data_IF_466373381077
#
_entry.id   IF_466373381077
#
_cell.length_a   1.000
_cell.length_b   1.000
_cell.length_c   1.000
_cell.angle_alpha   90.00
_cell.angle_beta   90.00
_cell.angle_gamma   90.00
#
_symmetry.space_group_name_H-M   'P 1'
#
loop_
_entity.id
_entity.type
_entity.pdbx_description
1 polymer ?
#
# COMPACT_ATOMS: atom_id res chain seq x y z
N UNK A 1 21.45 4.01 -14.43
CA UNK A 1 20.06 4.37 -13.67
C UNK A 1 18.80 3.89 -13.81
N UNK A 2 18.02 3.29 -13.43
CA UNK A 2 17.56 2.16 -13.59
C UNK A 2 15.90 2.97 -13.10
N UNK A 3 15.58 3.40 -12.26
CA UNK A 3 14.23 4.44 -11.58
C UNK A 3 14.62 5.58 -12.08
N UNK A 4 13.24 6.17 -12.46
CA UNK A 4 12.49 7.22 -13.27
C UNK A 4 11.77 8.09 -11.96
N UNK A 5 12.12 9.10 -11.07
CA UNK A 5 10.83 10.15 -10.09
C UNK A 5 10.17 10.16 -10.80
N UNK A 6 8.49 10.28 -10.32
CA UNK A 6 7.43 10.59 -10.64
C UNK A 6 6.95 11.07 -9.58
N UNK A 7 5.99 12.83 -9.95
CA UNK A 7 5.44 13.30 -8.94
C UNK A 7 4.01 13.82 -9.36
N UNK A 8 3.34 12.39 -9.43
CA UNK A 8 1.32 13.23 -9.72
C UNK A 8 0.92 13.47 -8.49
N UNK A 9 -0.40 13.89 -9.42
CA UNK A 9 -1.27 14.71 -8.75
C UNK A 9 -1.89 13.78 -7.42
N UNK A 10 -2.37 14.64 -6.02
CA UNK A 10 -2.74 14.27 -4.98
C UNK A 10 -5.00 14.18 -5.19
N UNK A 11 -4.93 15.17 -6.18
CA UNK A 11 -6.45 14.59 -6.67
C UNK A 11 -6.34 13.94 -7.97
N UNK A 12 -7.77 13.17 -7.92
CA UNK A 12 -7.20 12.42 -9.08
C UNK A 12 -8.64 11.54 -9.42
N UNK A 13 -8.35 11.68 -10.77
CA UNK A 13 -9.74 11.08 -11.30
C UNK A 13 -10.57 10.12 -10.81
N UNK A 14 -11.90 9.82 -10.85
CA UNK A 14 -12.95 8.51 -10.16
C UNK A 14 -12.76 7.15 -11.01
N UNK A 15 -12.34 7.53 -12.05
CA UNK A 15 -12.16 6.18 -12.89
C UNK A 15 -10.65 5.64 -12.85
N UNK A 16 -9.95 5.99 -11.85
CA UNK A 16 -8.59 5.04 -11.60
C UNK A 16 -9.06 4.67 -10.20
N UNK A 17 -9.97 4.79 -9.18
CA UNK A 17 -10.06 4.44 -8.07
C UNK A 17 -11.45 3.46 -8.09
N UNK A 18 -12.04 3.81 -8.89
CA UNK A 18 -13.27 2.57 -9.26
C UNK A 18 -12.46 1.24 -9.81
N UNK A 19 -11.62 1.47 -11.27
CA UNK A 19 -10.64 0.69 -11.86
C UNK A 19 -9.87 -0.06 -11.27
N UNK A 20 -8.98 0.16 -9.85
CA UNK A 20 -8.61 -0.24 -9.37
C UNK A 20 -9.42 -0.85 -7.70
N UNK A 21 -10.31 -0.58 -7.86
CA UNK A 21 -11.47 -1.13 -6.97
C UNK A 21 -12.01 -0.62 -5.36
N UNK A 22 -10.85 0.64 -5.47
CA UNK A 22 -10.69 1.30 -3.92
C UNK A 22 -12.23 2.22 -3.37
N UNK A 23 -12.95 2.45 -4.77
CA UNK A 23 -14.51 3.21 -4.31
C UNK A 23 -15.00 2.22 -3.89
N UNK A 24 -15.55 1.02 -4.29
CA UNK A 24 -16.10 0.01 -3.46
C UNK A 24 -15.74 -1.30 -2.88
N UNK A 25 -14.15 -1.01 -2.10
CA UNK A 25 -13.67 -2.16 -1.80
C UNK A 25 -12.86 -1.69 -0.64
N UNK A 26 -12.26 -0.41 -0.77
CA UNK A 26 -11.69 0.26 0.79
C UNK A 26 -12.21 0.95 1.33
N UNK A 27 -13.09 -0.40 2.65
CA UNK A 27 -13.84 0.06 3.73
C UNK A 27 -13.40 -0.71 4.67
N UNK A 28 -13.53 -0.04 5.72
CA UNK A 28 -13.61 -0.79 7.35
C UNK A 28 -14.62 -0.43 7.96
N UNK A 29 -14.79 -1.82 8.73
CA UNK A 29 -16.69 -2.35 9.09
C UNK A 29 -16.58 -1.21 10.11
N UNK A 30 -17.74 -0.01 10.50
CA UNK A 30 -17.81 0.96 11.60
C UNK A 30 -19.06 0.44 12.42
N UNK A 31 -18.83 0.52 13.58
CA UNK A 31 -20.01 0.80 14.40
C UNK A 31 -20.21 2.04 15.22
N UNK A 32 -21.90 2.39 15.70
CA UNK A 32 -21.25 3.73 16.48
C UNK A 32 -22.06 3.02 17.83
N UNK A 33 -21.40 3.79 19.02
CA UNK A 33 -22.12 3.49 20.35
C UNK A 33 -23.14 4.17 20.65
N UNK A 34 -24.56 4.31 20.92
CA UNK A 34 -25.68 4.89 20.98
C UNK A 34 -25.30 5.70 22.23
N UNK A 35 -24.67 4.99 23.34
CA UNK A 35 -24.10 6.03 24.57
C UNK A 35 -23.32 7.03 24.94
N UNK A 36 -22.37 6.90 24.21
CA UNK A 36 -21.05 7.75 24.15
C UNK A 36 -20.83 8.59 22.76
N UNK A 37 -21.92 8.35 21.89
CA UNK A 37 -21.81 8.39 20.72
C UNK A 37 -20.72 8.24 20.21
N UNK A 38 -19.52 7.76 20.34
CA UNK A 38 -18.41 7.65 19.63
C UNK A 38 -18.59 6.94 18.42
N UNK A 39 -17.77 6.76 17.37
CA UNK A 39 -17.40 6.17 16.42
C UNK A 39 -16.31 5.19 16.29
N UNK A 40 -16.33 4.00 16.22
CA UNK A 40 -15.37 2.75 16.11
C UNK A 40 -15.20 1.71 14.94
N UNK A 41 -14.04 0.84 14.79
CA UNK A 41 -13.61 0.25 13.85
C UNK A 41 -14.40 -1.34 14.53
N UNK A 42 -15.07 -1.99 13.72
CA UNK A 42 -15.62 -2.95 14.84
C UNK A 42 -14.64 -4.35 15.16
N UNK A 43 -13.89 -4.13 14.42
CA UNK A 43 -12.66 -5.32 14.56
C UNK A 43 -11.51 -4.37 15.44
N UNK A 44 -11.51 -3.74 15.99
CA UNK A 44 -10.71 -3.15 16.91
C UNK A 44 -11.63 -2.48 18.55
N UNK A 45 -13.11 -2.73 18.86
CA UNK A 45 -13.61 -2.83 20.10
C UNK A 45 -13.04 -3.16 21.02
N UNK A 46 -11.73 -4.25 21.09
CA UNK A 46 -11.21 -4.82 22.07
C UNK A 46 -9.59 -3.70 22.62
N UNK A 47 -9.60 -2.92 21.58
CA UNK A 47 -8.74 -2.46 21.91
C UNK A 47 -8.70 -0.81 22.19
N UNK A 48 -9.28 -0.83 21.79
CA UNK A 48 -10.07 0.56 21.87
C UNK A 48 -10.13 1.60 23.12
N UNK A 49 -10.02 2.31 23.60
CA UNK A 49 -10.76 2.77 24.97
C UNK A 49 -12.17 3.61 24.79
N UNK A 50 -12.66 3.11 25.63
CA UNK A 50 -14.23 3.53 25.77
C UNK A 50 -13.80 5.56 25.90
N UNK A 51 -14.38 6.21 25.03
CA UNK A 51 -13.99 7.53 25.82
C UNK A 51 -14.87 8.39 26.65
N UNK A 52 -15.51 7.85 27.23
CA UNK A 52 -16.56 8.21 28.47
C UNK A 52 -16.07 7.21 29.71
N UNK A 53 -15.37 6.02 29.58
CA UNK A 53 -14.61 5.05 30.80
C UNK A 53 -12.99 5.11 30.34
N UNK A 54 -12.53 5.03 29.86
CA UNK A 54 -11.18 5.00 29.28
C UNK A 54 -10.55 3.61 30.34
N UNK A 55 -10.83 3.27 31.77
CA UNK A 55 -10.36 1.68 31.67
C UNK A 55 -10.95 0.96 31.53
N UNK A 56 -11.90 1.22 30.70
CA UNK A 56 -12.75 -0.22 29.95
C UNK A 56 -12.47 -0.35 28.15
N UNK A 57 -12.10 -1.34 27.60
CA UNK A 57 -12.29 -0.79 26.05
C UNK A 57 -13.84 -0.64 25.53
N UNK A 58 -13.82 -0.49 24.34
CA UNK A 58 -15.50 -0.43 23.47
C UNK A 58 -16.13 -1.33 23.75
N UNK A 59 -15.71 -2.57 23.57
CA UNK A 59 -16.22 -3.80 23.59
C UNK A 59 -16.66 -4.28 25.00
N UNK A 60 -16.02 -3.69 26.20
CA UNK A 60 -16.99 -3.74 27.71
C UNK A 60 -17.76 -2.60 28.10
N UNK A 61 -17.92 -1.83 26.85
CA UNK A 61 -18.91 -0.69 27.36
C UNK A 61 -20.28 -0.86 27.11
N UNK A 62 -21.02 -0.33 28.21
CA UNK A 62 -22.50 -1.02 28.89
C UNK A 62 -23.37 -0.44 27.61
N UNK A 63 -22.90 0.55 26.87
CA UNK A 63 -23.54 1.07 25.94
C UNK A 63 -23.82 0.41 24.83
N UNK A 64 -24.61 0.28 24.37
CA UNK A 64 -25.73 -0.47 22.52
C UNK A 64 -25.00 -0.01 21.87
N UNK A 65 -24.23 -0.66 21.09
CA UNK A 65 -23.79 -0.69 19.46
C UNK A 65 -24.45 -1.21 18.22
N UNK A 66 -24.10 -0.24 17.20
CA UNK A 66 -25.08 -0.52 16.02
C UNK A 66 -24.40 -1.85 15.40
N UNK A 67 -25.29 -2.41 14.36
CA UNK A 67 -24.73 -3.03 13.73
C UNK A 67 -23.54 -2.53 12.68
N UNK A 68 -22.32 -3.13 12.84
CA UNK A 68 -21.73 -3.13 12.03
C UNK A 68 -21.89 -2.53 10.33
N UNK A 69 -21.16 -1.65 9.59
CA UNK A 69 -21.60 -0.90 8.08
C UNK A 69 -20.21 -0.81 7.82
N UNK A 70 -20.43 -0.93 6.52
CA UNK A 70 -18.90 -0.55 5.76
C UNK A 70 -18.53 1.11 5.97
N UNK A 71 -17.73 1.57 5.48
CA UNK A 71 -16.93 3.09 5.82
C UNK A 71 -16.07 3.10 4.68
N UNK A 72 -16.06 3.69 3.97
CA UNK A 72 -14.92 3.38 2.50
C UNK A 72 -14.41 4.87 3.14
N UNK A 73 -12.66 4.44 3.54
CA UNK A 73 -11.67 5.08 3.89
C UNK A 73 -11.40 6.27 2.48
N UNK A 74 -11.92 6.75 1.84
CA UNK A 74 -11.55 7.56 0.80
C UNK A 74 -12.15 9.04 1.13
N UNK A 75 -10.92 9.45 1.04
CA UNK A 75 -11.49 11.06 0.91
C UNK A 75 -12.18 12.07 -0.40
N UNK A 76 -13.32 11.98 -0.30
CA UNK A 76 -14.27 12.30 -1.49
C UNK A 76 -14.71 13.66 -1.47
N UNK A 77 -13.88 14.47 -2.45
CA UNK A 77 -14.40 16.04 -2.64
C UNK A 77 -15.03 16.27 -4.05
N UNK A 78 -15.56 17.54 -4.59
CA UNK A 78 -16.13 18.24 -5.69
C UNK A 78 -15.23 19.09 -6.32
N UNK A 79 -14.57 18.96 -7.58
CA UNK A 79 -13.95 19.87 -8.36
C UNK A 79 -15.14 21.02 -9.16
N UNK A 80 -14.19 22.04 -9.16
CA UNK A 80 -15.36 23.07 -9.74
C UNK A 80 -16.20 23.88 -8.87
N UNK A 81 -17.38 24.89 -9.34
CA UNK A 81 -17.71 25.28 -8.70
C UNK A 81 -19.67 25.27 -8.27
N UNK A 82 -19.64 23.54 -8.50
CA UNK A 82 -20.83 23.51 -8.34
C UNK A 82 -20.65 21.95 -7.60
N UNK A 83 -21.01 21.46 -6.48
CA UNK A 83 -21.38 20.27 -6.04
C UNK A 83 -22.04 19.32 -6.26
N UNK A 84 -21.81 18.41 -7.26
CA UNK A 84 -22.57 17.06 -7.94
C UNK A 84 -21.58 16.09 -8.32
N UNK A 85 -22.77 14.93 -8.22
CA UNK A 85 -21.79 13.48 -8.92
C UNK A 85 -20.73 13.65 -9.88
N UNK A 86 -21.18 14.53 -10.83
CA UNK A 86 -20.11 14.82 -11.97
C UNK A 86 -18.91 15.21 -11.62
N UNK A 87 -18.80 16.09 -11.18
CA UNK A 87 -17.66 16.70 -10.05
C UNK A 87 -17.03 15.88 -8.96
N UNK A 88 -17.49 14.84 -8.89
CA UNK A 88 -16.71 14.40 -7.47
C UNK A 88 -15.42 13.79 -7.99
N UNK A 89 -14.17 14.01 -7.09
CA UNK A 89 -12.88 13.81 -7.36
C UNK A 89 -12.42 12.90 -5.57
N UNK A 90 -11.67 12.18 -5.95
CA UNK A 90 -10.70 11.53 -4.70
C UNK A 90 -9.36 12.36 -4.19
N UNK A 91 -9.27 12.30 -2.97
CA UNK A 91 -7.87 12.41 -2.71
C UNK A 91 -7.17 10.93 -2.56
N UNK A 92 -6.18 10.95 -3.21
CA UNK A 92 -5.18 9.23 -3.12
C UNK A 92 -5.17 8.69 -1.68
N UNK A 93 -5.29 7.93 -1.93
CA UNK A 93 -4.98 6.73 -0.24
C UNK A 93 -3.83 6.53 -0.72
N UNK A 94 -3.33 5.93 -1.33
CA UNK A 94 -1.62 5.85 -1.85
C UNK A 94 -1.71 6.40 -2.87
N UNK A 95 -0.04 6.27 -3.43
CA UNK A 95 0.97 6.55 -4.67
C UNK A 95 1.04 5.43 -5.74
N UNK A 96 0.46 4.07 -5.40
CA UNK A 96 0.60 3.16 -6.41
C UNK A 96 0.09 3.30 -8.11
N UNK A 97 -1.49 3.60 -8.01
CA UNK A 97 -2.66 3.95 -9.05
C UNK A 97 -1.70 5.19 -10.11
N UNK A 98 -1.11 5.86 -9.44
CA UNK A 98 -0.71 7.24 -10.38
C UNK A 98 0.51 6.64 -11.26
N UNK A 99 1.24 5.68 -10.54
CA UNK A 99 2.87 4.95 -10.84
C UNK A 99 1.59 4.07 -12.11
N UNK A 100 1.18 3.52 -11.97
CA UNK A 100 0.39 2.65 -13.00
C UNK A 100 -0.23 3.63 -14.57
N UNK A 101 -0.90 4.24 -14.03
CA UNK A 101 -1.58 5.30 -14.86
C UNK A 101 -0.64 6.06 -15.81
N UNK A 102 0.32 6.57 -14.81
CA UNK A 102 1.40 7.08 -16.01
C UNK A 102 2.24 6.06 -16.56
N UNK A 103 2.38 4.75 -16.55
CA UNK A 103 3.58 4.10 -16.78
C UNK A 103 4.00 4.54 -18.38
N UNK A 104 2.98 4.90 -19.04
CA UNK A 104 2.80 4.89 -20.94
C UNK A 104 3.88 5.77 -20.69
N UNK A 105 3.63 6.94 -20.28
CA UNK A 105 4.23 8.14 -20.26
C UNK A 105 5.45 8.49 -19.81
N UNK A 106 5.55 7.21 -18.97
CA UNK A 106 7.21 7.57 -18.01
C UNK A 106 8.11 6.82 -19.50
N UNK A 107 7.79 5.71 -19.67
CA UNK A 107 8.31 4.47 -20.95
C UNK A 107 8.54 5.36 -21.84
N UNK A 108 7.70 5.91 -22.34
CA UNK A 108 7.60 7.06 -23.69
C UNK A 108 8.73 8.18 -23.67
N UNK A 109 8.53 8.93 -22.49
CA UNK A 109 9.81 10.21 -22.04
C UNK A 109 10.95 9.95 -21.68
N UNK A 110 10.90 8.71 -20.68
CA UNK A 110 12.42 8.38 -20.35
C UNK A 110 13.51 7.84 -21.11
N UNK A 111 12.68 7.15 -22.29
CA UNK A 111 13.50 6.04 -22.97
C UNK A 111 13.98 5.26 -22.29
N UNK A 112 13.17 4.75 -20.79
CA UNK A 112 13.87 3.86 -20.35
C UNK A 112 13.66 2.23 -20.82
N UNK A 113 14.52 0.87 -21.06
CA UNK A 113 14.12 -0.07 -21.33
C UNK A 113 14.02 -1.15 -19.77
N UNK A 114 13.19 -1.94 -19.91
CA UNK A 114 13.08 -2.96 -19.10
C UNK A 114 13.99 -3.58 -18.84
N UNK A 115 14.38 -4.20 -17.42
CA UNK A 115 13.37 -3.88 -16.65
C UNK A 115 13.76 -2.08 -16.02
N UNK A 116 13.15 -1.65 -15.52
CA UNK A 116 13.30 -0.37 -14.89
C UNK A 116 12.16 0.05 -13.75
N UNK A 117 12.43 1.10 -12.91
CA UNK A 117 11.13 0.86 -11.75
C UNK A 117 11.38 3.19 -11.79
N UNK A 118 9.56 3.27 -11.39
CA UNK A 118 9.11 4.15 -11.38
C UNK A 118 8.70 4.77 -9.81
N UNK A 119 9.42 5.59 -9.16
CA UNK A 119 9.63 6.36 -8.01
C UNK A 119 8.35 7.06 -7.93
N UNK A 120 7.74 6.88 -6.38
CA UNK A 120 6.97 8.57 -5.97
C UNK A 120 7.30 8.31 -4.53
N UNK A 121 7.76 9.39 -3.83
CA UNK A 121 7.48 10.01 -2.36
C UNK A 121 6.31 11.46 -2.84
N UNK A 122 5.40 10.90 -1.55
CA UNK A 122 4.28 11.98 -1.21
C UNK A 122 3.03 11.93 -0.75
N UNK A 123 2.59 12.34 -0.41
CA UNK A 123 1.10 12.39 0.07
C UNK A 123 0.12 11.58 -0.12
N UNK A 124 -0.22 10.60 0.81
CA UNK A 124 -1.64 9.92 0.69
C UNK A 124 -2.24 9.78 2.03
N UNK A 125 -3.90 9.58 1.62
CA UNK A 125 -5.07 10.90 2.62
C UNK A 125 -6.14 9.15 2.63
N UNK A 126 -6.15 8.53 3.74
CA UNK A 126 -7.50 8.01 4.24
C UNK A 126 -7.96 8.30 5.44
N UNK A 127 -9.54 8.45 5.57
CA UNK A 127 -10.10 8.94 5.93
C UNK A 127 -10.96 7.92 7.44
N UNK A 128 -9.44 8.09 8.42
CA UNK A 128 -9.32 7.24 9.12
C UNK A 128 -10.60 7.25 9.70
N UNK A 129 -11.34 6.19 10.65
CA UNK A 129 -12.68 6.69 11.31
C UNK A 129 -11.90 6.78 12.74
N UNK A 130 -10.99 6.57 13.32
CA UNK A 130 -10.19 6.61 14.73
C UNK A 130 -8.48 6.61 14.22
N UNK A 131 -7.96 8.08 13.93
CA UNK A 131 -6.69 7.88 14.07
C UNK A 131 -6.26 7.92 15.26
N UNK A 132 -5.25 7.33 15.72
CA UNK A 132 -4.46 6.65 16.69
C UNK A 132 -2.82 6.83 16.94
N UNK A 133 -2.38 6.47 17.92
CA UNK A 133 -0.87 6.17 18.06
C UNK A 133 0.28 6.82 17.26
N UNK A 134 -0.29 8.45 17.56
CA UNK A 134 0.15 9.58 17.40
C UNK A 134 0.58 9.56 15.44
N UNK A 135 1.93 9.16 15.08
CA UNK A 135 2.17 9.36 13.43
C UNK A 135 2.10 8.07 12.45
N UNK A 136 1.70 6.84 13.38
CA UNK A 136 1.72 5.31 13.25
C UNK A 136 0.06 5.16 12.34
N UNK A 137 -0.63 5.99 12.66
CA UNK A 137 -2.47 6.09 12.13
C UNK A 137 -2.71 7.05 12.09
N UNK A 138 -2.93 7.79 11.23
CA UNK A 138 -2.89 9.64 10.36
C UNK A 138 -3.73 9.49 9.48
N UNK A 139 -4.56 10.31 8.92
CA UNK A 139 -5.60 10.61 8.00
C UNK A 139 -4.32 11.07 6.89
N UNK A 140 -3.47 11.82 7.12
CA UNK A 140 -2.40 12.66 5.80
C UNK A 140 -1.55 12.03 6.75
N UNK A 141 -0.26 11.28 5.36
CA UNK A 141 0.85 10.65 5.54
C UNK A 141 1.52 10.79 4.52
N UNK A 142 2.95 10.45 4.67
CA UNK A 142 3.68 10.31 3.85
C UNK A 142 4.02 8.98 3.18
N UNK A 143 3.73 8.53 1.94
CA UNK A 143 4.44 7.46 1.74
C UNK A 143 5.90 7.85 0.21
N UNK A 144 6.65 6.41 0.84
CA UNK A 144 7.72 6.37 -0.78
C UNK A 144 7.41 5.06 -1.03
N UNK A 145 7.38 4.73 -2.29
CA UNK A 145 6.93 3.99 -3.22
C UNK A 145 7.70 3.91 -4.50
N UNK A 146 8.18 2.62 -4.73
CA UNK A 146 8.66 1.88 -5.99
C UNK A 146 7.75 0.80 -6.62
N UNK A 147 7.40 1.02 -7.99
CA UNK A 147 6.59 0.35 -8.84
C UNK A 147 7.89 -0.29 -9.77
N UNK A 148 8.61 -1.58 -9.85
CA UNK A 148 9.72 -2.07 -10.40
C UNK A 148 9.10 -2.91 -11.84
N UNK A 149 8.79 -2.52 -13.02
CA UNK A 149 8.84 -3.26 -14.06
C UNK A 149 9.38 -4.59 -14.32
N UNK A 150 9.23 -5.27 -14.67
CA UNK A 150 10.25 -6.98 -15.32
C UNK A 150 9.01 -7.68 -16.23
N UNK A 151 10.02 -7.82 -17.01
CA UNK A 151 9.36 -8.86 -17.93
C UNK A 151 8.70 -10.36 -17.92
N UNK A 152 7.58 -10.16 -17.87
CA UNK A 152 7.06 -12.23 -17.59
C UNK A 152 7.87 -12.88 -18.50
N UNK A 153 7.87 -14.25 -17.10
CA UNK A 153 9.14 -14.86 -17.13
C UNK A 153 9.23 -15.38 -18.71
N UNK A 154 7.96 -15.72 -19.42
CA UNK A 154 8.03 -16.23 -20.93
C UNK A 154 8.34 -15.55 -21.79
N UNK A 155 8.33 -14.23 -22.00
CA UNK A 155 9.19 -13.42 -22.50
C UNK A 155 10.64 -13.38 -21.77
N UNK A 156 11.32 -13.80 -21.31
CA UNK A 156 12.56 -13.66 -20.55
C UNK A 156 13.21 -15.03 -21.10
N UNK A 157 12.31 -15.50 -21.08
CA UNK A 157 12.26 -17.24 -21.78
C UNK A 157 12.92 -17.48 -23.67
N UNK A 158 12.15 -16.68 -24.00
CA UNK A 158 12.00 -16.27 -25.39
C UNK A 158 12.77 -15.50 -25.76
N UNK A 159 13.64 -14.98 -25.24
CA UNK A 159 14.62 -13.30 -25.27
C UNK A 159 16.15 -14.43 -24.84
N UNK A 160 16.58 -14.84 -23.92
CA UNK A 160 17.54 -14.94 -22.98
C UNK A 160 17.81 -16.89 -23.16
N UNK A 161 16.98 -17.68 -23.59
CA UNK A 161 16.40 -19.28 -23.69
C UNK A 161 16.63 -19.88 -22.68
N UNK A 162 16.41 -18.76 -21.57
CA UNK A 162 16.51 -19.54 -20.28
C UNK A 162 15.62 -18.54 -19.01
N UNK A 163 15.03 -19.08 -18.12
CA UNK A 163 14.35 -18.00 -16.98
C UNK A 163 15.23 -18.68 -15.52
N UNK A 164 16.73 -17.79 -14.89
CA UNK A 164 17.04 -18.07 -13.77
C UNK A 164 16.43 -18.67 -12.43
N UNK A 165 16.90 -19.99 -12.26
CA UNK A 165 16.08 -19.83 -10.61
C UNK A 165 17.43 -19.31 -9.48
N UNK A 166 17.61 -18.90 -8.99
CA UNK A 166 18.89 -18.30 -8.12
C UNK A 166 18.79 -19.64 -6.92
N UNK A 167 19.68 -20.37 -6.84
CA UNK A 167 19.55 -20.94 -5.67
C UNK A 167 20.15 -20.00 -4.32
N UNK A 168 19.27 -20.98 -2.84
CA UNK A 168 19.17 -20.25 -1.95
C UNK A 168 20.06 -19.03 -0.97
N UNK A 169 20.97 -19.57 -1.66
CA UNK A 169 22.86 -18.63 -1.12
C UNK A 169 23.21 -18.07 -2.42
N UNK A 170 22.66 -17.78 -3.23
CA UNK A 170 23.10 -17.25 -4.50
C UNK A 170 23.13 -15.55 -4.01
N UNK A 171 24.25 -15.18 -4.56
CA UNK A 171 24.49 -13.58 -4.25
C UNK A 171 23.40 -12.92 -5.30
N UNK A 172 22.30 -11.59 -5.07
CA UNK A 172 21.32 -11.10 -5.85
C UNK A 172 21.97 -10.08 -5.94
N UNK A 173 22.82 -9.16 -5.67
CA UNK A 173 23.71 -8.35 -5.82
C UNK A 173 23.40 -7.06 -7.54
N UNK A 174 23.88 -8.33 -8.31
CA UNK A 174 23.99 -7.99 -9.34
C UNK A 174 23.02 -8.62 -10.59
N UNK A 175 21.87 -7.71 -10.80
CA UNK A 175 20.44 -7.97 -12.25
C UNK A 175 21.35 -8.87 -13.04
N UNK A 176 20.65 -10.06 -13.85
CA UNK A 176 21.21 -10.40 -14.64
C UNK A 176 20.03 -10.91 -15.47
N UNK A 177 20.52 -10.66 -16.97
CA UNK A 177 19.24 -10.71 -18.09
C UNK A 177 18.35 -11.65 -18.23
N UNK A 178 18.28 -12.89 -17.84
CA UNK A 178 17.48 -13.63 -17.62
C UNK A 178 16.87 -13.79 -16.04
N UNK A 179 16.87 -13.23 -15.25
CA UNK A 179 15.70 -13.29 -14.61
C UNK A 179 15.01 -13.37 -14.14
N UNK A 180 13.80 -13.71 -13.92
CA UNK A 180 12.42 -14.32 -13.58
C UNK A 180 12.11 -13.68 -12.63
N UNK A 181 10.75 -13.33 -12.23
CA UNK A 181 10.19 -13.00 -10.79
C UNK A 181 10.79 -12.88 -9.57
N UNK A 182 11.20 -14.30 -10.01
CA UNK A 182 11.51 -14.83 -9.06
C UNK A 182 13.11 -14.26 -7.82
N UNK A 183 13.69 -14.43 -8.91
CA UNK A 183 15.15 -13.65 -8.96
C UNK A 183 14.80 -12.19 -8.41
N UNK A 184 14.02 -11.31 -9.34
CA UNK A 184 13.60 -10.12 -8.83
C UNK A 184 13.11 -9.64 -7.64
N UNK A 185 12.21 -10.72 -7.40
CA UNK A 185 11.47 -10.78 -5.42
C UNK A 185 12.49 -10.09 -4.78
N UNK A 186 13.13 -11.41 -4.87
CA UNK A 186 14.60 -11.65 -3.38
C UNK A 186 15.32 -10.85 -3.69
N UNK A 187 15.97 -10.48 -5.19
CA UNK A 187 16.71 -9.32 -4.80
C UNK A 187 16.33 -8.03 -4.16
N UNK A 188 15.13 -7.36 -4.68
CA UNK A 188 14.41 -6.34 -3.99
C UNK A 188 14.09 -6.47 -2.47
N UNK A 189 13.76 -8.09 -1.84
CA UNK A 189 13.78 -7.94 -0.52
C UNK A 189 15.27 -8.00 0.10
N UNK A 190 16.61 -8.30 -0.45
CA UNK A 190 17.59 -8.18 0.30
C UNK A 190 17.93 -7.16 0.11
N UNK A 191 17.88 -6.44 -0.77
CA UNK A 191 18.44 -4.80 -1.10
C UNK A 191 17.29 -4.13 -0.32
N UNK A 192 16.37 -4.54 0.14
CA UNK A 192 15.07 -3.42 1.44
C UNK A 192 15.91 -3.95 2.29
N UNK A 193 16.56 -5.07 3.24
CA UNK A 193 17.10 -4.97 4.38
C UNK A 193 18.08 -4.88 4.40
N UNK A 194 19.18 -4.37 3.57
CA UNK A 194 20.28 -3.79 3.37
C UNK A 194 20.31 -2.36 3.76
N UNK A 195 19.18 -1.77 3.02
CA UNK A 195 18.96 -0.49 3.17
C UNK A 195 18.72 -0.19 4.55
N UNK A 196 17.75 -1.01 5.41
CA UNK A 196 17.03 -1.13 6.39
C UNK A 196 18.27 -0.85 7.53
N UNK A 197 18.81 -1.61 7.21
CA UNK A 197 20.74 -1.64 7.79
C UNK A 197 21.21 -0.33 8.02
N UNK A 198 21.52 -0.16 6.92
CA UNK A 198 22.28 1.11 6.60
C UNK A 198 21.48 2.38 7.06
N UNK A 199 20.42 2.52 7.20
CA UNK A 199 19.85 3.45 8.51
C UNK A 199 19.87 3.34 9.29
N UNK A 200 19.99 2.48 10.42
CA UNK A 200 20.70 2.18 11.14
C UNK A 200 19.46 1.33 12.40
N UNK A 201 18.74 0.58 11.75
CA UNK A 201 17.74 -0.35 12.32
C UNK A 201 18.63 -1.97 11.94
N UNK A 202 18.37 -2.49 13.14
CA UNK A 202 19.91 -3.58 13.66
C UNK A 202 18.88 -4.66 13.05
N UNK A 203 20.00 -5.92 12.19
CA UNK A 203 19.09 -7.24 11.76
C UNK A 203 18.39 -7.92 12.78
N UNK A 204 19.06 -8.00 13.81
CA UNK A 204 18.46 -9.12 14.89
C UNK A 204 16.91 -8.25 15.02
N UNK A 205 16.21 -6.66 14.92
CA UNK A 205 15.36 -6.76 14.76
C UNK A 205 14.09 -6.82 13.86
N UNK A 206 14.96 -6.83 12.65
CA UNK A 206 14.18 -7.16 11.52
C UNK A 206 13.34 -8.51 11.18
N UNK A 207 12.16 -9.11 11.26
CA UNK A 207 11.93 -9.78 10.89
C UNK A 207 10.62 -10.00 9.57
N UNK A 208 11.02 -10.98 8.82
CA UNK A 208 10.54 -11.53 7.45
C UNK A 208 8.90 -11.93 7.69
N UNK A 209 7.96 -11.72 7.78
CA UNK A 209 7.19 -12.17 7.95
C UNK A 209 5.84 -12.40 6.03
N UNK A 210 6.13 -14.00 5.65
CA UNK A 210 5.44 -14.39 4.68
C UNK A 210 4.23 -14.28 4.25
N UNK A 211 3.50 -13.78 3.61
CA UNK A 211 2.13 -13.86 3.71
C UNK A 211 1.43 -14.63 3.10
N UNK A 212 0.32 -15.21 3.70
CA UNK A 212 -0.39 -16.75 3.44
C UNK A 212 -1.04 -16.40 2.03
N UNK A 213 -1.82 -17.43 0.99
CA UNK A 213 -2.36 -16.98 0.41
C UNK A 213 -3.68 -16.82 0.21
N UNK A 214 -4.23 -16.72 1.68
CA UNK A 214 -5.58 -16.09 1.99
C UNK A 214 -5.12 -15.17 2.50
N UNK A 215 -3.86 -14.02 3.22
CA UNK A 215 -4.13 -12.96 3.31
C UNK A 215 -3.57 -11.66 1.97
N UNK A 216 -3.03 -12.33 1.19
CA UNK A 216 -2.07 -11.72 -0.38
C UNK A 216 -3.62 -11.17 -0.43
N UNK A 217 -2.89 -10.30 -1.56
CA UNK A 217 -4.13 -9.55 -2.63
C UNK A 217 -4.31 -10.43 -3.90
N UNK A 218 -5.64 -11.07 -4.28
CA UNK A 218 -5.58 -11.30 -5.58
C UNK A 218 -4.66 -11.59 -6.69
N UNK A 219 -4.19 -10.95 -6.93
CA UNK A 219 -2.74 -10.35 -7.87
C UNK A 219 -2.15 -10.78 -7.78
N UNK A 220 -1.33 -11.09 -6.24
CA UNK A 220 -0.13 -10.85 -6.06
C UNK A 220 0.64 -12.32 -5.63
N UNK A 221 1.80 -12.78 -6.28
CA UNK A 221 2.21 -14.21 -6.51
C UNK A 221 2.95 -14.10 -4.68
N UNK A 222 3.76 -13.17 -4.58
CA UNK A 222 4.21 -13.48 -2.94
C UNK A 222 4.03 -12.12 -2.82
N UNK A 223 4.23 -11.86 -1.42
CA UNK A 223 4.43 -10.95 -0.78
C UNK A 223 5.14 -11.02 0.60
N UNK A 224 5.61 -10.63 0.68
CA UNK A 224 6.89 -10.29 2.01
C UNK A 224 6.85 -9.19 2.95
N UNK A 225 6.00 -9.23 3.81
CA UNK A 225 6.09 -7.79 5.26
C UNK A 225 7.67 -7.81 6.01
N UNK A 226 8.17 -6.92 5.81
CA UNK A 226 9.51 -6.72 6.39
C UNK A 226 9.35 -5.96 8.12
N UNK A 227 8.70 -6.86 9.57
CA UNK A 227 8.70 -5.93 10.27
C UNK A 227 9.83 -5.33 11.61
N UNK A 228 9.90 -4.58 11.95
CA UNK A 228 10.44 -4.23 13.29
C UNK A 228 10.00 -4.13 14.54
N UNK A 229 10.94 -4.98 15.33
CA UNK A 229 10.61 -4.87 17.26
C UNK A 229 11.17 -3.66 17.68
N UNK A 230 10.43 -3.19 18.09
CA UNK A 230 10.29 -1.49 18.54
C UNK A 230 10.87 -1.42 20.09
#
# INVERSE_FOLDING_TARGET
DDIAGLDATIIMHPDIWKASGHVGTFSDPMVDCKTCKGRFRADQLEETPCPQKPSKCVKDCDGEKTEPRDFNLMFKTHVGPVESEENVAYLRPETAQAIFAQFKNVDDSSRMKMPFGIAQVGKAFRNEINPRNYTFRSREFEQMEIEFFIRPDEAVQAINGNVEEPAEDANLDEPQKNWGWNAWHRHWFEARIKWYESIGLPAEKLHIRWQTPEERAHYARATADIEFDF
#
